data_IF_153922807738
#
_entry.id   IF_153922807738
#
_cell.length_a   1.000
_cell.length_b   1.000
_cell.length_c   1.000
_cell.angle_alpha   90.00
_cell.angle_beta   90.00
_cell.angle_gamma   90.00
#
_symmetry.space_group_name_H-M   'P 1'
#
loop_
_entity.id
_entity.type
_entity.pdbx_description
1 polymer ?
#
# COMPACT_ATOMS: atom_id res chain seq x y z
N UNK A 1 0.03 -9.47 -16.59
CA UNK A 1 0.28 -8.07 -16.43
C UNK A 1 1.26 -8.15 -15.82
N UNK A 2 1.02 -8.96 -14.19
CA UNK A 2 2.26 -8.74 -13.26
C UNK A 2 3.05 -9.86 -13.32
N UNK A 3 3.02 -10.84 -13.59
CA UNK A 3 4.48 -11.80 -13.67
C UNK A 3 5.65 -11.06 -14.19
N UNK A 4 6.95 -10.51 -13.60
CA UNK A 4 7.96 -10.60 -13.87
C UNK A 4 8.33 -8.98 -14.16
N UNK A 5 7.27 -7.90 -12.98
CA UNK A 5 7.17 -7.00 -12.33
C UNK A 5 8.31 -6.50 -11.38
N UNK A 6 8.91 -5.33 -11.45
CA UNK A 6 9.75 -4.79 -10.14
C UNK A 6 8.73 -4.19 -9.69
N UNK A 7 9.64 -4.38 -7.86
CA UNK A 7 9.05 -3.59 -6.85
C UNK A 7 9.69 -2.46 -7.55
N UNK A 8 8.50 -1.27 -7.44
CA UNK A 8 9.80 -0.04 -8.49
C UNK A 8 9.86 0.91 -7.14
N UNK A 9 8.97 1.13 -6.27
CA UNK A 9 9.06 2.02 -4.97
C UNK A 9 9.40 1.42 -3.91
N UNK A 10 10.25 2.10 -3.09
CA UNK A 10 9.90 1.25 -1.44
C UNK A 10 9.89 2.59 -0.67
N UNK A 11 9.17 2.85 0.33
CA UNK A 11 8.99 3.75 1.12
C UNK A 11 9.49 3.19 2.80
N UNK A 12 10.14 3.42 2.99
CA UNK A 12 11.15 2.66 4.19
C UNK A 12 9.80 3.12 5.48
N UNK A 13 9.62 2.28 5.90
CA UNK A 13 9.19 1.83 7.54
C UNK A 13 7.42 2.23 7.36
N UNK A 14 6.66 2.34 5.26
CA UNK A 14 5.29 2.63 5.28
C UNK A 14 5.28 1.70 4.53
N UNK A 15 5.30 1.51 2.94
CA UNK A 15 4.79 0.62 1.77
C UNK A 15 5.80 0.12 0.89
N UNK A 16 5.27 -0.97 0.09
CA UNK A 16 6.25 -1.41 -0.93
C UNK A 16 5.80 -1.26 -2.20
N UNK A 17 5.51 -0.89 -3.32
CA UNK A 17 5.03 -0.54 -4.46
C UNK A 17 5.14 -1.26 -5.64
N UNK A 18 4.44 -1.86 -6.73
CA UNK A 18 4.58 -2.04 -7.92
C UNK A 18 3.38 -2.31 -8.75
N UNK A 19 3.05 -2.85 -10.20
CA UNK A 19 2.14 -2.46 -10.90
C UNK A 19 2.46 -1.34 -12.23
N UNK A 20 3.87 -1.06 -12.56
CA UNK A 20 4.02 -0.41 -13.47
C UNK A 20 4.19 -1.80 -14.52
N UNK A 21 2.96 -1.75 -15.71
CA UNK A 21 3.50 -2.86 -17.52
C UNK A 21 4.52 -2.92 -17.64
N UNK A 22 5.17 -1.58 -17.49
CA UNK A 22 6.49 -1.78 -18.50
C UNK A 22 7.58 -1.51 -18.05
N UNK A 23 7.75 -2.07 -16.41
CA UNK A 23 8.84 -2.19 -15.82
C UNK A 23 8.80 -3.44 -15.21
N UNK A 24 9.41 -4.65 -16.12
CA UNK A 24 9.78 -6.13 -16.36
C UNK A 24 11.26 -5.79 -16.01
N UNK A 25 11.62 -7.28 -15.08
CA UNK A 25 12.86 -7.14 -14.69
C UNK A 25 13.59 -7.54 -15.64
N UNK A 26 15.07 -6.95 -15.26
CA UNK A 26 15.80 -7.16 -16.25
C UNK A 26 15.54 -6.36 -17.40
N UNK A 27 15.17 -5.45 -17.57
CA UNK A 27 14.54 -4.47 -19.11
C UNK A 27 13.99 -5.17 -20.10
N UNK A 28 13.23 -6.41 -19.48
CA UNK A 28 12.23 -7.29 -20.61
C UNK A 28 11.02 -6.50 -20.91
N UNK A 29 11.42 -6.31 -22.52
CA UNK A 29 9.49 -5.65 -23.28
C UNK A 29 8.75 -6.31 -21.91
N UNK A 30 7.51 -5.36 -21.95
CA UNK A 30 5.89 -5.82 -21.40
C UNK A 30 5.87 -7.26 -22.21
N UNK A 31 4.78 -8.35 -21.77
CA UNK A 31 4.35 -9.10 -22.61
C UNK A 31 2.95 -8.85 -22.85
N UNK A 32 2.29 -7.26 -22.87
CA UNK A 32 0.93 -6.65 -22.67
C UNK A 32 0.90 -5.87 -23.08
N UNK A 33 0.04 -4.95 -24.09
CA UNK A 33 -0.03 -3.62 -24.43
C UNK A 33 0.11 -2.42 -23.07
N UNK A 34 0.75 -1.79 -22.74
CA UNK A 34 0.67 -0.93 -21.70
C UNK A 34 -0.48 -0.15 -21.37
N UNK A 35 -0.57 0.32 -22.69
CA UNK A 35 -2.01 1.21 -22.99
C UNK A 35 -3.20 0.97 -22.65
N UNK A 36 -3.43 -0.01 -22.72
CA UNK A 36 -4.84 -0.38 -22.29
C UNK A 36 -4.73 -0.89 -20.49
N UNK A 37 -3.53 -0.94 -19.96
CA UNK A 37 -3.64 -0.44 -18.01
C UNK A 37 -3.85 0.97 -17.71
N UNK A 38 -3.79 1.48 -18.58
CA UNK A 38 -3.19 3.32 -18.29
C UNK A 38 -4.77 3.73 -17.93
N UNK A 39 -5.87 3.31 -17.71
CA UNK A 39 -7.44 3.45 -17.04
C UNK A 39 -6.80 3.39 -15.47
N UNK A 40 -7.97 4.56 -15.09
CA UNK A 40 -8.50 4.44 -13.92
C UNK A 40 -9.77 3.96 -13.65
N UNK A 41 -9.69 3.58 -12.16
CA UNK A 41 -10.66 3.38 -11.48
C UNK A 41 -11.19 4.37 -10.31
N UNK A 42 -12.62 4.08 -10.24
CA UNK A 42 -13.49 4.53 -8.98
C UNK A 42 -12.84 4.56 -7.98
N UNK A 43 -12.86 5.69 -6.71
CA UNK A 43 -12.54 5.38 -5.45
C UNK A 43 -13.06 4.64 -4.70
N UNK A 44 -13.05 3.87 -3.91
CA UNK A 44 -13.44 3.20 -3.30
C UNK A 44 -12.74 2.93 -1.75
N UNK A 45 -13.21 4.49 -1.28
CA UNK A 45 -12.09 4.93 0.48
C UNK A 45 -13.27 4.56 0.89
N UNK A 46 -13.11 3.70 1.81
CA UNK A 46 -14.02 2.83 3.05
C UNK A 46 -13.63 3.07 4.11
N UNK A 47 -13.11 4.15 4.74
CA UNK A 47 -12.66 4.37 5.90
C UNK A 47 -13.30 5.05 6.52
N UNK A 48 -13.53 4.72 8.44
CA UNK A 48 -12.64 4.02 9.35
C UNK A 48 -12.68 2.17 9.14
N UNK A 49 -13.58 1.82 8.24
CA UNK A 49 -13.81 0.17 7.76
C UNK A 49 -12.97 -0.22 7.24
N UNK A 50 -11.84 -0.10 6.55
CA UNK A 50 -11.00 -0.70 5.67
C UNK A 50 -9.53 0.97 6.05
N UNK A 51 -8.63 0.59 6.50
CA UNK A 51 -7.59 1.63 7.18
C UNK A 51 -6.28 0.58 7.21
N UNK A 52 -4.89 1.94 6.54
CA UNK A 52 -3.77 1.00 6.38
C UNK A 52 -2.80 0.56 7.55
N UNK A 53 -3.31 -0.72 7.92
CA UNK A 53 -2.57 -1.27 8.97
C UNK A 53 -1.67 -2.19 8.48
N UNK A 54 -0.47 -2.77 8.57
CA UNK A 54 0.40 -3.69 8.53
C UNK A 54 -0.04 -4.99 7.68
N UNK A 55 -0.19 -4.74 6.11
CA UNK A 55 -0.33 -5.98 5.13
C UNK A 55 -1.42 -5.54 4.58
N UNK A 56 -2.20 -4.15 4.95
CA UNK A 56 -3.17 -3.90 3.81
C UNK A 56 -3.06 -3.51 2.57
N UNK A 57 -3.40 -4.06 1.35
CA UNK A 57 -3.19 -3.90 -0.13
C UNK A 57 -4.13 -2.78 -0.87
N UNK A 58 -3.40 -1.79 -1.08
CA UNK A 58 -4.07 -0.44 -1.43
C UNK A 58 -3.37 -0.27 -3.08
N UNK A 59 -4.21 0.26 -3.69
CA UNK A 59 -4.48 0.96 -5.05
C UNK A 59 -3.69 2.46 -4.96
N UNK A 60 -2.66 2.61 -6.01
CA UNK A 60 -2.23 3.77 -6.28
C UNK A 60 -2.78 4.77 -6.59
N UNK A 61 -2.54 6.21 -6.63
CA UNK A 61 -3.44 7.33 -7.11
C UNK A 61 -2.96 8.00 -7.93
N UNK A 62 -2.90 9.21 -8.76
CA UNK A 62 -2.16 10.72 -8.13
C UNK A 62 -2.52 11.47 -7.09
N UNK A 63 -1.86 12.69 -7.04
CA UNK A 63 -2.40 13.21 -6.07
C UNK A 63 -3.23 14.45 -6.50
N UNK A 64 -4.33 15.08 -5.17
CA UNK A 64 -5.28 15.58 -5.34
C UNK A 64 -5.13 16.43 -6.62
N UNK A 65 -4.11 17.24 -6.50
CA UNK A 65 -3.97 18.70 -7.95
C UNK A 65 -4.70 17.96 -8.82
N UNK A 66 -3.71 16.48 -9.27
CA UNK A 66 -4.78 16.51 -10.85
C UNK A 66 -5.57 14.83 -10.63
N UNK A 67 -5.83 14.73 -9.36
CA UNK A 67 -6.97 13.99 -9.30
C UNK A 67 -7.50 13.94 -8.26
N UNK A 68 -8.53 14.98 -8.19
CA UNK A 68 -9.43 15.50 -7.05
C UNK A 68 -10.43 14.84 -7.20
N UNK A 69 -10.70 14.01 -7.76
CA UNK A 69 -12.06 12.25 -7.59
C UNK A 69 -11.26 11.20 -7.00
N UNK A 70 -9.76 11.22 -6.78
CA UNK A 70 -8.94 10.03 -6.27
C UNK A 70 -9.08 9.14 -6.77
N UNK A 71 -9.11 8.87 -7.95
CA UNK A 71 -9.40 7.71 -8.73
C UNK A 71 -8.44 7.04 -8.75
N UNK A 72 -8.41 5.51 -8.61
CA UNK A 72 -7.58 4.80 -8.55
C UNK A 72 -6.36 4.70 -9.23
N UNK A 73 -5.30 4.10 -9.48
CA UNK A 73 -4.51 3.36 -10.75
C UNK A 73 -5.27 2.03 -10.93
N UNK A 74 -5.21 1.50 -12.39
CA UNK A 74 -5.61 0.08 -13.08
C UNK A 74 -4.85 -1.17 -12.66
N UNK A 75 -3.26 -0.54 -12.17
CA UNK A 75 -2.72 -1.32 -12.42
C UNK A 75 -1.61 -1.18 -10.49
N UNK A 76 -1.38 -0.51 -10.69
CA UNK A 76 -0.39 0.40 -9.84
C UNK A 76 -1.10 -0.10 -8.05
N UNK A 77 -0.43 -0.53 -7.76
CA UNK A 77 -0.83 -1.27 -5.86
C UNK A 77 0.33 -1.12 -4.95
N UNK A 78 0.07 -1.07 -3.79
CA UNK A 78 1.01 -1.10 -3.07
C UNK A 78 0.60 -2.12 -1.75
N UNK A 79 1.53 -2.41 -0.76
CA UNK A 79 1.22 -3.43 0.57
C UNK A 79 2.14 -2.43 1.49
N UNK A 80 1.34 -2.41 2.27
CA UNK A 80 1.81 -1.56 3.74
C UNK A 80 2.68 -2.52 4.46
N UNK A 81 3.78 -2.22 4.68
CA UNK A 81 5.21 -3.00 5.94
C UNK A 81 4.68 -2.28 7.21
N UNK A 82 4.52 -0.76 6.98
CA UNK A 82 4.09 -0.18 8.25
C UNK A 82 5.40 -0.47 9.19
N UNK A 83 5.23 0.56 10.50
CA UNK A 83 5.85 0.56 11.69
C UNK A 83 5.36 0.59 12.89
N UNK A 84 5.22 0.38 14.14
CA UNK A 84 5.00 -0.01 14.64
C UNK A 84 5.05 1.58 15.93
N UNK A 85 3.57 2.12 15.70
CA UNK A 85 3.79 3.11 16.92
C UNK A 85 3.46 3.42 18.82
N UNK A 86 3.61 4.36 19.31
CA UNK A 86 3.08 4.06 20.57
C UNK A 86 1.93 5.78 20.18
N UNK A 87 1.37 5.56 21.18
CA UNK A 87 0.42 6.51 21.43
C UNK A 87 0.53 7.97 21.00
N UNK A 88 1.49 8.25 21.93
CA UNK A 88 2.23 9.40 21.37
C UNK A 88 2.90 10.10 20.24
N UNK A 89 3.40 9.19 19.69
CA UNK A 89 3.75 9.24 18.14
C UNK A 89 2.78 9.34 17.17
N UNK A 90 1.44 8.52 17.15
CA UNK A 90 0.38 8.41 16.55
C UNK A 90 -0.68 10.12 16.73
N UNK A 91 -0.41 10.79 17.63
CA UNK A 91 -0.88 12.18 17.79
C UNK A 91 -0.30 13.30 17.31
N UNK A 92 1.15 12.70 17.10
CA UNK A 92 1.85 14.28 16.68
C UNK A 92 2.04 13.78 15.03
N UNK A 93 2.23 12.78 14.42
CA UNK A 93 2.56 12.50 13.26
C UNK A 93 1.10 13.11 12.30
N UNK A 94 -0.30 13.20 13.13
CA UNK A 94 -1.12 14.14 12.11
C UNK A 94 -1.28 15.39 12.55
N UNK A 95 -0.69 15.97 13.58
CA UNK A 95 -0.11 17.03 13.73
C UNK A 95 0.62 17.69 13.01
N UNK A 96 1.64 17.15 12.66
CA UNK A 96 2.46 17.75 11.33
C UNK A 96 2.06 17.90 10.07
N UNK A 97 0.52 16.76 9.99
CA UNK A 97 0.21 16.96 8.51
C UNK A 97 -0.82 18.34 8.69
N UNK A 98 -1.42 18.70 9.69
CA UNK A 98 -2.22 19.54 10.56
C UNK A 98 -1.68 21.32 9.95
N UNK A 99 -0.37 21.43 10.32
CA UNK A 99 0.30 22.23 10.26
C UNK A 99 0.91 22.91 8.34
N UNK A 100 0.55 21.64 7.88
CA UNK A 100 0.64 21.95 6.40
C UNK A 100 -0.17 21.78 5.43
N UNK A 101 -1.91 21.22 6.40
CA UNK A 101 -2.64 21.22 5.76
C UNK A 101 -3.73 21.66 6.47
N UNK A 102 -4.25 22.97 6.70
CA UNK A 102 -5.45 23.51 8.12
C UNK A 102 -6.38 23.04 8.07
N UNK A 103 -6.98 22.45 6.65
CA UNK A 103 -8.52 22.37 6.56
C UNK A 103 -8.53 20.74 7.08
N UNK A 104 -7.58 19.99 7.31
CA UNK A 104 -7.33 18.61 7.59
C UNK A 104 -7.78 18.01 8.72
N UNK A 105 -8.84 17.73 8.77
CA UNK A 105 -9.84 16.99 10.12
C UNK A 105 -8.89 15.93 10.77
N UNK A 106 -8.71 15.74 12.06
CA UNK A 106 -7.68 14.89 12.52
C UNK A 106 -8.48 13.62 12.71
N UNK A 107 -8.19 12.26 12.38
CA UNK A 107 -9.26 11.21 12.48
C UNK A 107 -9.18 10.81 13.55
N UNK A 108 -10.35 10.67 14.23
CA UNK A 108 -10.92 9.84 15.08
C UNK A 108 -10.67 8.59 15.22
N UNK A 109 -9.37 7.67 15.69
CA UNK A 109 -9.21 6.53 15.97
C UNK A 109 -9.76 5.57 16.62
N UNK A 110 -10.38 4.70 16.38
CA UNK A 110 -11.20 3.64 17.15
C UNK A 110 -10.15 3.12 18.17
N UNK A 111 -10.31 2.64 19.20
CA UNK A 111 -9.33 2.24 20.35
C UNK A 111 -8.93 0.57 19.33
N UNK A 112 -9.32 -0.25 18.66
CA UNK A 112 -9.26 -1.29 18.03
C UNK A 112 -7.93 -0.69 16.80
N UNK A 113 -8.63 0.39 16.11
CA UNK A 113 -7.57 1.06 15.10
C UNK A 113 -5.84 1.62 16.02
N UNK A 114 -6.15 1.71 16.94
CA UNK A 114 -5.04 2.15 17.76
C UNK A 114 -4.35 0.92 18.63
N UNK A 115 -5.00 -0.31 18.63
CA UNK A 115 -4.39 -0.94 19.33
C UNK A 115 -3.30 -1.99 17.86
N UNK A 116 -4.68 -1.88 16.90
CA UNK A 116 -3.71 -2.09 15.43
C UNK A 116 -2.08 -1.42 15.35
N UNK A 117 -2.13 -0.45 15.30
CA UNK A 117 -1.01 0.34 15.07
C UNK A 117 0.04 0.50 16.26
N UNK A 118 -0.37 0.03 17.50
CA UNK A 118 0.56 -0.38 18.50
C UNK A 118 1.28 -1.51 18.84
N UNK A 119 0.50 -2.17 17.70
CA UNK A 119 1.32 -3.85 18.02
C UNK A 119 1.45 -4.02 16.58
N UNK A 120 0.51 -4.08 15.72
CA UNK A 120 1.09 -4.28 14.19
C UNK A 120 1.74 -3.63 13.12
N UNK A 121 1.45 -2.60 13.52
CA UNK A 121 2.12 -1.17 12.73
C UNK A 121 0.97 -0.88 11.84
N UNK A 122 1.64 0.09 11.01
CA UNK A 122 0.57 0.48 10.35
C UNK A 122 1.31 1.72 9.11
N UNK A 123 0.52 2.41 8.35
CA UNK A 123 0.87 3.65 7.52
C UNK A 123 -0.74 4.12 8.05
N UNK A 124 -0.69 4.60 8.71
CA UNK A 124 -1.63 6.16 9.35
C UNK A 124 -1.98 7.22 8.62
N UNK A 125 -1.20 7.46 7.90
CA UNK A 125 -1.19 8.97 7.36
C UNK A 125 -1.59 8.66 5.85
N UNK A 126 -1.98 7.39 5.54
CA UNK A 126 -2.37 7.28 4.20
C UNK A 126 -3.85 6.67 4.29
N UNK A 127 -4.71 6.92 5.63
CA UNK A 127 -5.98 6.89 6.06
C UNK A 127 -6.83 7.74 5.42
N UNK A 128 -8.15 6.74 5.12
CA UNK A 128 -9.24 8.15 4.06
C UNK A 128 -8.45 8.85 3.04
N UNK A 129 -7.48 8.37 1.96
CA UNK A 129 -7.03 8.83 1.01
C UNK A 129 -6.87 7.71 0.09
N UNK A 130 -7.05 6.45 0.18
CA UNK A 130 -6.35 5.12 -1.32
C UNK A 130 -7.23 3.98 -0.45
N UNK A 131 -8.11 3.66 -2.05
CA UNK A 131 -8.35 2.19 -2.16
C UNK A 131 -8.43 1.44 -1.60
N UNK A 132 -8.50 1.11 -0.32
CA UNK A 132 -7.97 -0.21 0.24
C UNK A 132 -8.76 -1.39 -0.02
N UNK A 133 -8.26 -2.33 -0.88
CA UNK A 133 -9.20 -3.80 -1.35
C UNK A 133 -8.50 -5.19 -1.06
N UNK A 134 -7.62 -5.32 -0.53
CA UNK A 134 -7.62 -6.12 0.00
C UNK A 134 -5.87 -6.34 1.61
N UNK A 135 -5.94 -7.93 2.13
CA UNK A 135 -4.98 -8.07 3.21
C UNK A 135 -3.90 -9.07 2.20
N UNK A 136 -2.67 -8.48 3.19
CA UNK A 136 -1.44 -10.21 3.41
C UNK A 136 -2.27 -10.95 4.57
N UNK A 137 -2.35 -12.33 3.85
CA UNK A 137 -3.20 -13.23 5.17
C UNK A 137 -2.35 -14.21 5.46
N UNK A 138 -0.80 -13.99 4.73
CA UNK A 138 0.21 -14.94 4.75
C UNK A 138 1.35 -14.69 5.09
N UNK A 139 2.95 -14.58 4.81
CA UNK A 139 4.11 -14.34 4.16
C UNK A 139 4.44 -12.36 4.28
N UNK A 140 3.91 -12.09 5.71
CA UNK A 140 3.95 -10.48 5.96
C UNK A 140 5.48 -10.39 6.10
N UNK A 141 6.47 -11.09 6.62
CA UNK A 141 7.45 -11.10 7.01
C UNK A 141 8.67 -10.78 5.15
N UNK A 142 8.20 -11.34 4.63
CA UNK A 142 8.76 -10.90 2.92
C UNK A 142 8.25 -9.61 2.78
N UNK A 143 7.37 -9.03 2.87
CA UNK A 143 7.35 -7.51 3.08
C UNK A 143 8.11 -6.49 3.21
N UNK A 144 8.14 -7.12 5.06
CA UNK A 144 9.00 -6.58 5.91
C UNK A 144 10.71 -6.83 5.07
N UNK A 145 10.43 -7.62 4.34
CA UNK A 145 12.62 -7.68 4.25
C UNK A 145 12.42 -7.09 2.68
N UNK A 146 11.64 -7.05 2.00
CA UNK A 146 11.78 -6.50 1.00
C UNK A 146 11.37 -4.50 1.04
N UNK A 147 10.79 -4.29 2.27
CA UNK A 147 10.95 -2.85 2.46
C UNK A 147 12.11 -2.47 3.26
N UNK A 148 12.66 -3.37 3.67
CA UNK A 148 14.27 -2.89 4.18
C UNK A 148 15.63 -3.26 3.13
N UNK A 149 14.99 -3.12 1.90
CA UNK A 149 16.08 -3.36 0.97
C UNK A 149 16.99 -2.16 0.89
N UNK A 150 18.42 -1.70 0.25
CA UNK A 150 19.05 -0.70 -0.30
C UNK A 150 18.19 0.17 -1.17
N UNK A 151 17.77 1.69 -1.03
CA UNK A 151 17.26 2.12 -2.10
C UNK A 151 18.04 3.41 -2.73
N UNK A 152 17.96 3.86 -3.62
CA UNK A 152 18.41 5.40 -4.19
C UNK A 152 17.60 6.19 -3.70
N UNK A 153 18.05 7.79 -4.02
CA UNK A 153 17.23 8.87 -4.06
C UNK A 153 15.72 9.09 -4.30
N UNK A 154 15.57 8.23 -4.84
CA UNK A 154 14.08 7.69 -5.59
C UNK A 154 13.21 7.21 -5.00
N UNK A 155 13.65 6.18 -4.46
CA UNK A 155 13.11 5.51 -3.41
C UNK A 155 13.19 3.82 -4.48
N UNK A 156 13.48 3.49 -5.21
CA UNK A 156 14.30 2.71 -6.21
C UNK A 156 14.63 1.76 -5.47
N UNK A 157 14.78 0.37 -5.47
CA UNK A 157 15.80 -0.41 -5.23
C UNK A 157 16.82 -0.82 -5.39
N UNK A 158 18.06 -0.15 -5.17
CA UNK A 158 19.12 -0.57 -6.08
C UNK A 158 20.14 -1.87 -6.46
N UNK A 159 19.42 -3.17 -6.21
CA UNK A 159 19.00 -3.99 -6.74
C UNK A 159 17.78 -4.51 -6.88
N UNK A 160 16.88 -5.15 -8.21
CA UNK A 160 15.91 -5.50 -8.56
C UNK A 160 15.40 -6.29 -7.67
N UNK A 161 13.90 -5.94 -7.10
CA UNK A 161 13.01 -7.61 -6.08
C UNK A 161 11.81 -7.45 -7.31
N UNK A 162 12.30 -8.58 -7.85
CA UNK A 162 11.20 -9.00 -8.91
C UNK A 162 9.66 -9.44 -8.29
N UNK A 163 8.62 -9.19 -8.36
CA UNK A 163 7.50 -9.63 -8.57
C UNK A 163 7.02 -10.87 -9.37
N UNK A 164 7.71 -12.27 -9.04
CA UNK A 164 8.08 -13.27 -10.53
C UNK A 164 6.44 -13.90 -10.83
N UNK A 165 5.25 -14.09 -9.91
CA UNK A 165 4.30 -14.37 -10.33
C UNK A 165 3.15 -14.04 -9.68
N UNK A 166 1.39 -13.66 -9.94
CA UNK A 166 0.83 -13.42 -9.76
C UNK A 166 -0.55 -14.52 -10.28
N UNK A 167 -1.17 -15.16 -9.33
CA UNK A 167 -2.38 -15.91 -9.00
C UNK A 167 -3.48 -15.53 -8.41
N UNK A 168 -4.70 -15.46 -8.88
CA UNK A 168 -5.98 -15.34 -8.98
C UNK A 168 -6.52 -16.67 -8.57
N UNK A 169 -7.02 -17.25 -7.24
CA UNK A 169 -7.03 -18.78 -6.77
C UNK A 169 -8.31 -18.05 -6.08
N UNK A 170 -9.16 -19.45 -6.53
CA UNK A 170 -10.78 -19.33 -5.54
C UNK A 170 -10.16 -19.62 -4.36
N UNK A 171 -10.83 -19.28 -3.17
CA UNK A 171 -10.66 -19.74 -1.93
C UNK A 171 -11.31 -21.27 -1.41
N UNK A 172 -10.78 -22.00 -1.41
CA UNK A 172 -12.16 -23.00 -0.62
C UNK A 172 -12.82 -22.56 0.89
N UNK A 173 -13.83 -22.93 0.60
CA UNK A 173 -15.04 -22.17 1.37
C UNK A 173 -15.00 -22.26 3.24
N UNK A 174 -13.81 -23.58 3.67
CA UNK A 174 -13.17 -23.75 4.67
C UNK A 174 -12.22 -23.57 5.51
N UNK A 175 -11.34 -22.28 4.99
CA UNK A 175 -10.55 -21.61 5.54
C UNK A 175 -10.73 -20.70 6.40
N UNK A 176 -10.86 -20.67 7.68
CA UNK A 176 -11.10 -19.21 8.56
C UNK A 176 -9.71 -18.22 8.51
N UNK A 177 -10.24 -17.13 7.85
CA UNK A 177 -8.79 -15.93 8.10
C UNK A 177 -8.35 -16.04 9.21
N UNK A 178 -6.60 -16.57 9.13
CA UNK A 178 -6.25 -16.71 10.49
C UNK A 178 -6.08 -15.00 11.12
N UNK A 179 -7.04 -14.24 12.05
CA UNK A 179 -7.06 -12.86 12.98
C UNK A 179 -8.27 -12.70 12.97
N UNK A 180 -9.16 -13.31 13.03
CA UNK A 180 -10.68 -13.12 13.01
C UNK A 180 -11.11 -13.99 14.47
N UNK A 181 -10.26 -13.35 15.40
CA UNK A 181 -11.02 -13.97 16.47
C UNK A 181 -10.83 -12.76 18.14
#
# INVERSE_FOLDING_TARGET
VYDNLIWNRIVPGATIQTGEPTQKAGGAAPTVDASKFRHTLPAEIKFPRHFHKAGALAMCRQPDDVNPDRQSSGTHFYIVSGKKYDLGSLAELWQGRRDTEPDFKLPSLSAYQKKVYTTRGGAPLLDGDYTIFGEVVDGIGVVESINKVPIDAKERPLKEVVLKRVRVVKRPPSVPLKGEE
#
